data_IF_962135565333
#
_entry.id   IF_962135565333
#
_cell.length_a   1.000
_cell.length_b   1.000
_cell.length_c   1.000
_cell.angle_alpha   90.00
_cell.angle_beta   90.00
_cell.angle_gamma   90.00
#
_symmetry.space_group_name_H-M   'P 1'
#
loop_
_entity.id
_entity.type
_entity.pdbx_description
1 polymer ?
#
# COMPACT_ATOMS: atom_id res chain seq x y z
N UNK A 1 6.55 -18.73 9.10
CA UNK A 1 5.13 -17.77 8.90
C UNK A 1 4.69 -17.80 7.77
N UNK A 2 3.54 -17.93 7.09
CA UNK A 2 2.69 -17.51 5.85
C UNK A 2 1.93 -16.43 6.28
N UNK A 3 2.29 -15.25 5.75
CA UNK A 3 0.90 -14.33 5.95
C UNK A 3 0.35 -13.68 4.39
N UNK A 4 -0.97 -13.03 4.45
CA UNK A 4 -1.04 -12.40 3.68
C UNK A 4 -1.40 -10.83 3.54
N UNK A 5 -0.66 -10.49 2.95
CA UNK A 5 -0.76 -8.56 2.60
C UNK A 5 -1.64 -8.00 2.09
N UNK A 6 -2.43 -6.97 2.34
CA UNK A 6 -3.06 -6.55 1.30
C UNK A 6 -3.27 -4.92 1.91
N UNK A 7 -3.35 -4.16 0.81
CA UNK A 7 -4.33 -2.64 0.30
C UNK A 7 -5.12 -2.93 1.34
N UNK A 8 -6.28 -2.55 0.37
CA UNK A 8 -7.78 -2.81 0.87
C UNK A 8 -8.53 -3.85 0.09
N UNK A 9 -9.49 -3.67 1.07
CA UNK A 9 -10.64 -5.38 0.77
C UNK A 9 -12.33 -4.40 0.84
N UNK A 10 -13.21 -5.78 0.50
CA UNK A 10 -14.43 -5.07 0.26
C UNK A 10 -15.10 -4.30 1.90
N UNK A 11 -14.19 -4.61 2.81
CA UNK A 11 -14.67 -3.94 3.94
C UNK A 11 -14.01 -2.74 4.43
N UNK A 12 -13.28 -1.88 3.48
CA UNK A 12 -12.35 -1.00 3.42
C UNK A 12 -11.33 -0.91 4.17
N UNK A 13 -10.67 -0.18 5.18
CA UNK A 13 -9.81 0.08 6.06
C UNK A 13 -9.92 0.13 7.51
N UNK A 14 -9.28 -1.27 7.94
CA UNK A 14 -9.17 -0.94 9.43
C UNK A 14 -8.61 -0.15 10.09
N UNK A 15 -9.18 -0.05 11.16
CA UNK A 15 -8.40 1.46 11.89
C UNK A 15 -8.47 0.84 13.59
N UNK A 16 -9.24 -0.10 14.09
CA UNK A 16 -9.14 -0.61 14.95
C UNK A 16 -7.58 -1.63 15.53
N UNK A 17 -7.46 -2.15 14.55
CA UNK A 17 -6.13 -2.90 14.68
C UNK A 17 -4.89 -2.07 14.55
N UNK A 18 -5.03 -0.67 14.42
CA UNK A 18 -3.78 -0.23 14.86
C UNK A 18 -3.48 0.63 16.57
N UNK A 19 -4.89 0.53 17.23
CA UNK A 19 -4.73 0.08 18.50
C UNK A 19 -3.78 -0.49 19.37
N UNK A 20 -2.78 0.33 19.76
CA UNK A 20 -1.16 -0.28 20.73
C UNK A 20 -0.33 -0.20 19.24
N UNK A 21 -0.51 0.35 18.28
CA UNK A 21 0.70 0.31 17.17
C UNK A 21 0.92 1.93 17.06
N UNK A 22 -0.26 2.53 17.01
CA UNK A 22 0.01 4.10 16.79
C UNK A 22 -0.93 4.66 17.87
N UNK A 23 -0.29 6.46 18.48
CA UNK A 23 -1.30 7.04 19.27
C UNK A 23 -2.60 7.31 18.78
N UNK A 24 -3.35 7.41 19.65
CA UNK A 24 -4.43 7.45 19.81
C UNK A 24 -4.91 8.72 18.68
N UNK A 25 -4.17 9.94 19.15
CA UNK A 25 -4.40 10.95 18.20
C UNK A 25 -3.83 11.21 17.11
N UNK A 26 -3.08 10.20 16.44
CA UNK A 26 -2.92 9.56 15.18
C UNK A 26 -3.93 8.64 14.30
N UNK A 27 -4.56 7.74 15.26
CA UNK A 27 -5.39 7.28 14.83
C UNK A 27 -6.61 7.96 14.45
N UNK A 28 -7.02 9.20 15.30
CA UNK A 28 -8.20 10.06 15.07
C UNK A 28 -8.01 11.10 13.85
N UNK A 29 -6.32 11.03 13.45
CA UNK A 29 -5.81 12.20 12.54
C UNK A 29 -6.32 11.26 11.36
N UNK A 30 -6.16 10.19 11.32
CA UNK A 30 -6.24 9.03 10.19
C UNK A 30 -7.39 9.13 9.65
N UNK A 31 -8.07 8.95 10.61
CA UNK A 31 -9.73 8.60 10.31
C UNK A 31 -10.37 9.76 9.86
N UNK A 32 -10.05 11.46 10.81
CA UNK A 32 -10.81 12.85 9.80
C UNK A 32 -9.77 12.78 8.23
N UNK A 33 -8.92 12.20 8.34
CA UNK A 33 -8.72 12.36 6.47
C UNK A 33 -9.35 11.28 5.59
N UNK A 34 -9.35 10.22 6.36
CA UNK A 34 -10.42 9.09 5.54
C UNK A 34 -11.33 10.10 5.08
N UNK A 35 -12.20 10.63 6.38
CA UNK A 35 -13.82 10.93 6.04
C UNK A 35 -13.65 12.24 5.20
N UNK A 36 -12.87 13.23 5.44
CA UNK A 36 -12.49 14.14 4.32
C UNK A 36 -12.32 13.98 3.18
N UNK A 37 -11.49 12.52 3.02
CA UNK A 37 -11.82 12.38 1.30
C UNK A 37 -12.97 11.48 1.03
N UNK A 38 -13.94 11.42 1.93
CA UNK A 38 -15.34 11.05 1.47
C UNK A 38 -15.73 9.60 2.14
N UNK A 39 -14.86 8.87 2.42
CA UNK A 39 -15.15 7.90 3.85
C UNK A 39 -16.23 7.83 4.68
N UNK A 40 -16.98 6.52 4.70
CA UNK A 40 -18.00 6.49 5.94
C UNK A 40 -17.27 5.66 7.15
N UNK A 41 -17.30 6.10 8.46
CA UNK A 41 -16.95 5.62 9.49
C UNK A 41 -18.00 4.60 10.16
N UNK A 42 -17.85 3.64 10.27
CA UNK A 42 -18.61 2.76 10.95
C UNK A 42 -18.19 2.23 12.46
N UNK A 43 -18.62 2.76 13.76
CA UNK A 43 -18.44 2.57 15.07
C UNK A 43 -19.24 1.09 15.38
N UNK A 44 -18.35 0.89 16.48
CA UNK A 44 -18.45 -0.39 16.53
C UNK A 44 -19.88 -0.23 17.67
N UNK A 45 -19.97 0.26 18.50
CA UNK A 45 -21.21 0.80 19.79
C UNK A 45 -21.08 1.70 19.86
N UNK A 46 -22.75 2.49 19.45
CA UNK A 46 -23.38 4.07 19.69
C UNK A 46 -22.56 4.57 20.73
N UNK A 47 -21.52 4.23 21.67
CA UNK A 47 -21.37 5.00 22.95
C UNK A 47 -20.09 5.20 23.54
N UNK A 48 -19.13 4.94 22.67
CA UNK A 48 -17.91 5.35 22.47
C UNK A 48 -16.57 5.27 21.33
N UNK A 49 -16.12 6.56 21.28
CA UNK A 49 -15.58 6.79 19.44
C UNK A 49 -14.52 5.16 19.72
N UNK A 50 -15.10 4.26 19.28
CA UNK A 50 -14.49 3.01 19.15
C UNK A 50 -14.73 2.72 17.39
N UNK A 51 -13.69 3.48 16.64
CA UNK A 51 -14.20 3.45 15.69
C UNK A 51 -13.72 1.74 14.52
N UNK A 52 -14.14 1.01 14.27
CA UNK A 52 -13.44 -0.28 13.83
C UNK A 52 -13.22 -0.25 12.21
N UNK A 53 -13.93 0.64 11.23
CA UNK A 53 -13.11 0.67 9.92
C UNK A 53 -13.80 1.89 9.68
N UNK A 54 -13.29 2.81 8.12
CA UNK A 54 -13.35 3.67 7.54
C UNK A 54 -14.00 2.71 6.32
N UNK A 55 -15.04 3.24 5.68
CA UNK A 55 -15.65 2.94 4.36
C UNK A 55 -14.96 3.14 3.13
N UNK A 56 -14.63 2.92 2.76
CA UNK A 56 -14.13 3.69 1.67
C UNK A 56 -12.91 2.72 0.46
N UNK A 57 -12.74 3.14 -0.68
CA UNK A 57 -11.65 2.88 -1.79
C UNK A 57 -10.29 2.91 -1.67
N UNK A 58 -8.84 1.99 -1.34
CA UNK A 58 -7.96 2.61 -1.01
C UNK A 58 -7.75 4.09 -2.05
N UNK A 59 -7.91 3.46 -3.30
CA UNK A 59 -7.61 4.92 -4.11
C UNK A 59 -8.32 5.84 -3.53
N UNK A 60 -9.53 6.10 -2.60
CA UNK A 60 -9.48 7.42 -2.29
C UNK A 60 -9.36 7.70 -1.45
N UNK A 61 -8.91 6.77 -0.32
CA UNK A 61 -8.18 7.08 0.70
C UNK A 61 -6.80 7.91 0.46
N UNK A 62 -6.22 7.59 -1.11
CA UNK A 62 -4.88 8.37 -1.36
C UNK A 62 -5.14 9.36 -2.25
N UNK A 63 -6.26 10.01 -2.29
CA UNK A 63 -6.78 11.49 -2.53
C UNK A 63 -6.76 11.05 -4.23
N UNK A 64 -7.05 9.95 -4.93
CA UNK A 64 -7.67 9.55 -5.70
C UNK A 64 -6.01 9.69 -6.78
N UNK A 65 -4.78 10.19 -5.98
CA UNK A 65 -3.38 10.49 -6.83
C UNK A 65 -2.91 8.59 -7.10
N UNK A 66 -2.96 8.79 -8.20
CA UNK A 66 -2.59 7.07 -9.26
C UNK A 66 -1.00 7.20 -8.86
N UNK A 67 0.22 8.05 -8.63
CA UNK A 67 1.19 8.14 -7.96
C UNK A 67 1.36 7.17 -6.45
N UNK A 68 0.65 7.78 -5.65
CA UNK A 68 0.54 7.64 -4.79
C UNK A 68 -0.01 6.25 -4.10
N UNK A 69 -1.03 5.21 -5.34
CA UNK A 69 -1.43 3.96 -5.64
C UNK A 69 0.11 3.18 -5.81
N UNK A 70 0.27 3.72 -6.96
CA UNK A 70 1.29 2.83 -7.48
C UNK A 70 2.36 2.44 -6.33
N UNK A 71 2.99 4.11 -5.77
CA UNK A 71 3.95 3.60 -4.45
C UNK A 71 3.31 2.44 -3.35
N UNK A 72 1.89 2.74 -2.95
CA UNK A 72 1.63 1.66 -2.18
C UNK A 72 1.41 0.07 -2.70
N UNK A 73 1.07 0.03 -4.03
CA UNK A 73 1.51 -1.53 -4.40
C UNK A 73 2.83 -2.23 -4.59
N UNK A 74 3.53 -0.62 -4.67
CA UNK A 74 5.49 -1.05 -4.92
C UNK A 74 5.89 -1.51 -3.29
N UNK A 75 5.45 -0.71 -2.59
CA UNK A 75 5.42 -1.09 -0.89
C UNK A 75 4.80 -2.84 -0.66
N UNK A 76 3.51 -2.79 -1.53
CA UNK A 76 3.06 -4.03 -0.62
C UNK A 76 3.65 -5.16 -1.42
N UNK A 77 3.94 -5.34 -2.71
CA UNK A 77 4.96 -6.18 -3.16
C UNK A 77 6.13 -6.67 -2.94
N UNK A 78 6.69 -5.84 -2.13
CA UNK A 78 8.20 -5.67 -1.08
C UNK A 78 8.00 -6.23 0.12
N UNK A 79 6.84 -6.20 0.58
CA UNK A 79 6.49 -6.78 1.72
C UNK A 79 6.30 -8.25 2.38
N UNK A 80 7.12 -8.65 3.19
CA UNK A 80 6.82 -10.46 3.21
C UNK A 80 5.64 -11.02 3.29
N UNK A 81 5.62 -12.21 2.41
CA UNK A 81 4.03 -12.76 2.47
C UNK A 81 3.30 -12.50 1.19
N UNK A 82 2.54 -13.17 0.95
CA UNK A 82 1.81 -13.44 -0.32
C UNK A 82 0.90 -11.67 -0.48
N UNK A 83 1.48 -10.95 -1.49
CA UNK A 83 0.35 -10.24 -1.80
C UNK A 83 -1.24 -10.60 -1.98
N UNK A 84 -2.45 -10.12 -1.57
CA UNK A 84 -3.75 -10.09 -1.97
C UNK A 84 -3.91 -8.82 -2.80
N UNK A 85 -4.80 -8.93 -3.59
CA UNK A 85 -4.85 -7.67 -4.45
C UNK A 85 -6.41 -7.62 -4.69
N UNK A 86 -7.47 -6.54 -3.83
CA UNK A 86 -8.88 -5.89 -4.04
C UNK A 86 -8.91 -6.08 -5.52
N UNK A 87 -9.71 -5.89 -6.03
CA UNK A 87 -9.99 -5.58 -7.60
C UNK A 87 -9.93 -4.02 -8.07
N UNK A 88 -10.89 -3.30 -7.08
CA UNK A 88 -11.08 -2.19 -6.77
C UNK A 88 -10.09 -0.93 -6.60
N UNK A 89 -8.71 -1.30 -5.99
CA UNK A 89 -7.36 -1.12 -5.94
C UNK A 89 -6.94 -1.59 -7.15
N UNK A 90 -6.76 -2.67 -7.62
CA UNK A 90 -6.28 -2.59 -8.88
C UNK A 90 -6.71 -2.12 -10.11
N UNK A 91 -7.92 -1.41 -10.44
CA UNK A 91 -8.80 -0.50 -11.35
C UNK A 91 -8.29 0.85 -11.17
N UNK A 92 -7.65 1.42 -9.72
CA UNK A 92 -8.16 2.38 -9.16
C UNK A 92 -9.56 2.80 -9.77
N UNK A 93 -9.93 2.29 -8.10
CA UNK A 93 -11.71 2.57 -8.66
C UNK A 93 -11.73 3.54 -7.77
N UNK A 94 -12.78 4.45 -7.56
CA UNK A 94 -13.52 5.41 -6.82
C UNK A 94 -14.44 5.14 -5.62
N UNK A 95 -15.17 5.60 -4.87
CA UNK A 95 -15.96 5.71 -4.12
C UNK A 95 -17.35 5.57 -4.82
N UNK A 96 -18.29 4.88 -4.82
CA UNK A 96 -19.44 4.10 -5.45
C UNK A 96 -20.63 5.00 -4.70
N UNK A 97 -20.98 5.99 -4.27
CA UNK A 97 -21.66 6.81 -3.66
C UNK A 97 -23.28 6.86 -3.78
N UNK A 98 -23.41 6.39 -5.34
CA UNK A 98 -24.66 5.72 -5.66
C UNK A 98 -25.30 4.61 -5.29
N UNK A 99 -24.30 3.57 -4.88
CA UNK A 99 -23.99 2.06 -4.51
C UNK A 99 -24.84 2.15 -3.07
N UNK A 100 -24.14 3.23 -2.31
CA UNK A 100 -24.03 3.39 -0.63
C UNK A 100 -25.98 4.12 -0.73
N UNK A 101 -26.22 4.50 -1.57
CA UNK A 101 -27.57 5.48 -1.67
C UNK A 101 -28.55 4.31 -2.18
N UNK A 102 -28.49 3.61 -3.03
CA UNK A 102 -28.93 2.38 -3.50
C UNK A 102 -29.26 1.21 -2.10
N UNK A 103 -28.51 1.22 -1.41
CA UNK A 103 -28.37 0.27 -0.51
C UNK A 103 -29.27 0.64 1.07
N UNK A 104 -28.98 1.95 0.66
CA UNK A 104 -29.94 2.80 2.30
C UNK A 104 -29.63 2.76 3.41
N UNK A 105 -30.25 2.51 4.49
CA UNK A 105 -29.57 2.55 6.34
C UNK A 105 -28.23 1.38 5.94
N UNK A 106 -27.82 1.54 6.63
CA UNK A 106 -26.45 0.42 6.65
C UNK A 106 -25.68 -0.23 5.12
N UNK A 107 -25.89 0.76 4.38
CA UNK A 107 -25.29 0.32 3.00
C UNK A 107 -23.97 0.93 2.50
N UNK A 108 -23.23 1.25 3.91
CA UNK A 108 -21.94 2.13 3.50
C UNK A 108 -20.72 1.39 3.01
N UNK A 109 -20.71 -0.25 3.25
CA UNK A 109 -19.92 -0.94 2.34
C UNK A 109 -20.10 -1.17 1.28
N UNK A 110 -21.20 -0.73 0.70
CA UNK A 110 -21.23 -1.17 -0.65
C UNK A 110 -20.51 0.21 -1.81
N UNK A 111 -20.05 2.08 -0.92
CA UNK A 111 -18.80 2.39 -1.05
C UNK A 111 -18.05 1.73 -2.31
N UNK A 112 -17.36 0.32 -1.86
CA UNK A 112 -15.99 -0.17 -2.14
C UNK A 112 -16.52 -1.30 -2.81
N UNK A 113 -17.67 -1.62 -3.38
CA UNK A 113 -18.17 -2.81 -3.88
C UNK A 113 -18.92 -2.73 -5.34
N UNK A 114 -18.06 -1.60 -5.85
CA UNK A 114 -18.53 -1.05 -7.28
C UNK A 114 -18.43 -2.64 -8.36
N UNK A 115 -19.63 -3.12 -9.24
CA UNK A 115 -19.44 -4.27 -10.11
C UNK A 115 -19.32 -3.70 -11.16
N UNK A 116 -18.25 -4.22 -11.74
CA UNK A 116 -17.71 -4.43 -13.08
C UNK A 116 -18.63 -5.01 -14.16
N UNK A 117 -18.67 -4.43 -15.22
CA UNK A 117 -19.14 -4.82 -16.71
C UNK A 117 -18.19 -5.20 -17.45
N UNK A 118 -18.08 -5.70 -18.36
CA UNK A 118 -16.98 -6.52 -19.08
C UNK A 118 -16.11 -5.63 -19.48
N UNK A 119 -16.45 -4.24 -20.10
CA UNK A 119 -16.19 -3.16 -20.84
C UNK A 119 -15.46 -2.21 -19.65
N UNK A 120 -15.60 -2.03 -18.52
CA UNK A 120 -15.00 -1.52 -17.45
C UNK A 120 -13.74 -1.98 -17.34
N UNK A 121 -13.79 -3.49 -17.08
CA UNK A 121 -12.59 -4.47 -17.03
C UNK A 121 -12.16 -4.11 -18.21
N UNK A 122 -12.17 -4.50 -19.98
CA UNK A 122 -11.34 -3.68 -20.96
C UNK A 122 -10.93 -2.65 -20.99
N UNK A 123 -11.64 -1.43 -20.74
CA UNK A 123 -11.14 0.12 -20.48
C UNK A 123 -10.62 0.36 -19.17
N UNK A 124 -10.69 -0.46 -18.18
CA UNK A 124 -9.81 -0.24 -16.69
C UNK A 124 -8.32 -1.04 -17.54
N UNK A 125 -8.37 -2.14 -18.14
CA UNK A 125 -6.93 -2.35 -18.34
C UNK A 125 -6.03 -1.58 -19.36
N UNK A 126 -6.41 -0.63 -20.04
CA UNK A 126 -6.08 0.09 -20.82
C UNK A 126 -5.35 1.29 -20.12
N UNK A 127 -5.67 1.55 -18.96
CA UNK A 127 -5.41 2.46 -17.75
C UNK A 127 -3.65 2.98 -17.51
N UNK A 128 -2.85 3.36 -17.58
CA UNK A 128 -1.58 3.21 -17.39
C UNK A 128 -0.92 2.90 -15.66
N UNK A 129 -1.84 3.01 -14.78
CA UNK A 129 -1.99 2.62 -13.74
C UNK A 129 -2.36 1.29 -13.41
N UNK A 130 -3.29 0.82 -14.35
CA UNK A 130 -3.40 -0.57 -14.07
C UNK A 130 -2.25 -1.61 -14.76
N UNK A 131 -1.67 -1.10 -15.93
CA UNK A 131 -0.30 -1.79 -16.39
C UNK A 131 0.31 -1.97 -15.41
N UNK A 132 0.84 -0.91 -15.23
CA UNK A 132 1.85 -0.80 -14.09
C UNK A 132 1.81 -1.81 -12.44
N UNK A 133 0.31 -1.68 -12.19
CA UNK A 133 0.20 -2.44 -11.64
C UNK A 133 0.44 -3.85 -11.50
N UNK A 134 -0.19 -4.37 -12.71
CA UNK A 134 -0.33 -5.72 -13.31
C UNK A 134 1.47 -6.30 -13.30
N UNK A 135 2.00 -5.52 -13.66
CA UNK A 135 3.64 -5.90 -14.48
C UNK A 135 4.12 -5.67 -12.98
N UNK A 136 4.08 -5.43 -11.76
CA UNK A 136 4.96 -5.09 -10.46
C UNK A 136 4.61 -6.40 -9.71
N UNK A 137 2.82 -6.99 -10.23
CA UNK A 137 2.35 -8.51 -9.89
C UNK A 137 3.18 -9.13 -10.58
N UNK A 138 3.40 -9.27 -12.12
CA UNK A 138 4.25 -10.10 -12.63
C UNK A 138 5.82 -10.46 -12.08
N UNK A 139 6.27 -9.25 -12.05
CA UNK A 139 7.32 -9.23 -11.42
C UNK A 139 8.20 -9.72 -9.95
N UNK A 140 6.59 -9.13 -8.95
CA UNK A 140 6.90 -10.37 -8.04
C UNK A 140 6.70 -11.98 -7.87
N UNK A 141 5.61 -12.03 -8.59
CA UNK A 141 5.35 -13.95 -9.18
C UNK A 141 7.14 -14.54 -9.98
N UNK A 142 7.22 -13.64 -10.52
CA UNK A 142 8.43 -14.40 -11.74
C UNK A 142 9.72 -14.34 -11.08
N UNK A 143 10.21 -13.36 -10.78
CA UNK A 143 11.52 -12.40 -10.31
C UNK A 143 12.21 -13.60 -9.37
N UNK A 144 13.63 -14.21 -9.39
CA UNK A 144 13.57 -14.87 -8.51
C UNK A 144 13.79 -14.93 -6.92
N UNK A 145 14.44 -13.70 -6.68
CA UNK A 145 14.76 -12.83 -5.41
C UNK A 145 13.71 -13.35 -4.38
N UNK A 146 12.47 -13.06 -4.72
CA UNK A 146 10.71 -13.25 -4.07
C UNK A 146 10.61 -15.08 -3.89
N UNK A 147 11.18 -15.24 -2.48
CA UNK A 147 11.05 -16.15 -2.06
C UNK A 147 10.89 -17.19 -0.54
N UNK A 148 10.39 -18.18 -0.39
CA UNK A 148 10.17 -18.30 1.44
C UNK A 148 12.05 -18.46 2.07
N UNK A 149 12.87 -18.92 1.58
CA UNK A 149 13.83 -18.72 2.25
C UNK A 149 14.87 -17.61 1.47
N UNK A 150 14.34 -16.66 0.82
CA UNK A 150 14.72 -15.39 0.08
C UNK A 150 15.18 -14.43 1.49
N UNK A 151 16.50 -13.39 1.77
CA UNK A 151 16.75 -12.83 2.88
C UNK A 151 16.19 -11.60 2.26
N UNK A 152 15.49 -11.01 3.54
CA UNK A 152 14.91 -9.42 3.27
C UNK A 152 15.55 -8.16 4.32
N UNK A 153 15.82 -7.44 3.76
CA UNK A 153 16.23 -6.23 4.27
C UNK A 153 15.56 -5.01 3.90
N UNK A 154 14.92 -4.35 5.34
CA UNK A 154 14.38 -2.98 5.31
C UNK A 154 15.52 -1.65 5.64
N UNK A 155 15.41 -0.72 5.62
CA UNK A 155 16.60 0.74 5.68
C UNK A 155 15.72 1.74 5.77
N UNK A 156 15.07 2.31 6.45
CA UNK A 156 14.06 3.67 6.71
C UNK A 156 15.38 4.76 7.09
N UNK A 157 15.36 5.93 6.57
CA UNK A 157 15.82 7.22 6.51
C UNK A 157 15.43 8.37 6.85
N UNK A 158 15.62 9.25 7.59
CA UNK A 158 14.54 10.54 8.08
C UNK A 158 15.00 11.60 6.75
N UNK A 159 14.46 12.49 6.12
CA UNK A 159 13.79 12.89 5.30
C UNK A 159 15.15 13.79 4.58
N UNK A 160 15.83 14.09 6.35
CA UNK A 160 17.03 15.39 6.11
C UNK A 160 18.72 14.85 6.26
N UNK A 161 18.39 13.00 6.31
CA UNK A 161 19.90 12.83 6.14
C UNK A 161 20.28 11.89 5.12
N UNK A 162 19.98 12.54 3.73
CA UNK A 162 20.60 12.20 2.41
C UNK A 162 22.19 12.37 2.30
N UNK A 163 23.05 11.88 2.63
CA UNK A 163 24.06 11.89 2.48
C UNK A 163 24.27 10.58 1.74
N UNK A 164 25.38 10.37 0.17
CA UNK A 164 25.40 9.82 -0.89
C UNK A 164 27.03 8.46 -0.11
N UNK A 165 26.78 8.60 1.11
CA UNK A 165 28.01 7.74 2.31
C UNK A 165 27.26 7.21 3.47
N UNK A 166 26.30 6.69 3.29
CA UNK A 166 25.51 6.23 4.74
C UNK A 166 25.27 4.67 4.48
N UNK A 167 25.37 4.03 3.26
CA UNK A 167 24.88 3.39 2.82
C UNK A 167 24.90 1.76 3.50
N UNK A 168 25.76 1.94 5.10
CA UNK A 168 26.39 0.90 5.35
C UNK A 168 26.08 0.32 6.50
N UNK A 169 25.14 1.13 7.50
CA UNK A 169 24.93 1.15 8.89
C UNK A 169 23.49 0.83 9.06
N UNK A 170 23.44 -0.20 8.96
CA UNK A 170 22.18 -0.93 10.04
C UNK A 170 22.28 -0.46 11.18
N UNK A 171 21.50 0.67 11.67
CA UNK A 171 20.75 0.37 12.98
C UNK A 171 19.72 0.47 13.34
N UNK A 172 19.06 -0.22 13.63
CA UNK A 172 17.01 -0.12 14.22
C UNK A 172 17.72 1.00 15.65
N UNK A 173 17.74 2.73 15.67
CA UNK A 173 18.13 3.44 16.46
C UNK A 173 16.20 3.77 16.67
N UNK A 174 15.85 3.69 17.81
CA UNK A 174 14.70 4.16 18.62
C UNK A 174 14.77 5.21 17.87
N UNK A 175 13.43 5.45 16.77
CA UNK A 175 13.30 6.51 15.93
C UNK A 175 12.53 7.73 17.10
N UNK A 176 12.59 8.72 17.46
CA UNK A 176 12.13 9.94 18.47
C UNK A 176 10.60 10.02 17.65
N UNK A 177 10.10 10.47 18.46
CA UNK A 177 8.67 10.49 18.31
C UNK A 177 8.30 11.77 16.73
N UNK A 178 9.22 12.51 17.31
CA UNK A 178 9.46 14.07 15.82
C UNK A 178 9.88 13.46 14.14
N UNK A 179 10.67 12.37 14.38
CA UNK A 179 11.36 11.98 13.17
C UNK A 179 10.12 11.52 11.97
N UNK A 180 9.69 11.94 11.28
CA UNK A 180 9.14 10.99 9.86
C UNK A 180 9.75 11.05 9.08
N UNK A 181 10.12 9.30 8.61
CA UNK A 181 11.09 9.08 7.54
C UNK A 181 10.21 8.59 6.95
N UNK A 182 10.97 9.19 5.58
CA UNK A 182 9.78 9.95 3.96
C UNK A 182 10.45 8.58 2.97
N UNK A 183 11.69 7.91 3.71
CA UNK A 183 12.42 6.90 2.57
C UNK A 183 12.28 5.92 3.07
N UNK A 184 11.94 4.71 2.48
CA UNK A 184 12.06 3.15 2.57
C UNK A 184 12.94 2.33 1.66
N UNK A 185 14.11 1.88 1.87
CA UNK A 185 14.76 0.79 0.63
C UNK A 185 14.37 -0.49 1.15
N UNK A 186 13.82 -1.12 0.57
CA UNK A 186 13.82 -2.55 0.97
C UNK A 186 14.47 -3.27 -0.19
N UNK A 187 15.22 -4.57 -0.18
CA UNK A 187 15.80 -5.67 -0.58
C UNK A 187 15.24 -7.03 0.09
N UNK A 188 15.51 -7.68 -1.23
CA UNK A 188 15.31 -9.34 -1.19
C UNK A 188 16.48 -9.65 -1.96
N UNK A 189 17.07 -10.81 -1.55
CA UNK A 189 17.93 -11.63 -1.85
C UNK A 189 17.85 -13.18 -2.10
N UNK A 190 18.38 -13.40 -3.17
CA UNK A 190 18.56 -15.26 -2.99
C UNK A 190 19.06 -15.47 -4.29
N UNK A 191 20.09 -16.95 -3.66
CA UNK A 191 20.78 -17.19 -5.04
C UNK A 191 21.59 -16.10 -6.04
N UNK A 192 22.10 -15.34 -5.40
CA UNK A 192 22.51 -14.27 -5.95
C UNK A 192 21.43 -12.69 -6.61
N UNK A 193 20.25 -13.43 -7.30
CA UNK A 193 19.52 -12.37 -7.76
C UNK A 193 19.00 -11.29 -6.33
N UNK A 194 18.82 -9.77 -7.02
CA UNK A 194 18.67 -9.15 -6.67
C UNK A 194 17.86 -7.72 -6.53
N UNK A 195 16.13 -7.85 -5.42
CA UNK A 195 14.76 -7.06 -6.32
C UNK A 195 15.02 -6.09 -5.07
N UNK A 196 15.26 -4.91 -5.22
CA UNK A 196 15.04 -3.58 -4.75
C UNK A 196 14.12 -2.16 -4.72
N UNK A 197 13.58 -2.04 -3.92
CA UNK A 197 12.50 -1.23 -3.91
C UNK A 197 13.38 0.27 -3.09
N UNK A 198 13.26 1.33 -3.63
CA UNK A 198 13.81 2.16 -3.29
C UNK A 198 11.97 3.43 -3.68
N UNK A 199 11.72 4.19 -2.15
CA UNK A 199 10.82 4.79 -1.66
C UNK A 199 10.60 6.08 -1.23
N UNK A 200 10.04 7.18 -1.84
CA UNK A 200 10.21 8.17 -1.21
C UNK A 200 8.63 8.83 -0.94
N UNK A 201 7.86 8.44 0.18
CA UNK A 201 6.16 8.50 0.55
C UNK A 201 6.01 9.62 0.94
N UNK A 202 6.93 11.02 0.99
CA UNK A 202 6.79 11.90 0.61
C UNK A 202 6.21 12.52 -0.70
N UNK A 203 7.20 12.51 -1.45
CA UNK A 203 6.84 12.62 -2.80
C UNK A 203 6.66 11.95 -3.87
N UNK A 204 5.66 10.51 -2.81
CA UNK A 204 4.85 9.37 -3.85
C UNK A 204 6.23 9.27 -4.98
N UNK A 205 7.11 8.89 -4.68
CA UNK A 205 7.97 8.51 -6.12
C UNK A 205 8.59 6.96 -5.21
N UNK A 206 8.93 6.11 -6.27
CA UNK A 206 9.12 5.20 -6.29
C UNK A 206 10.21 4.78 -6.89
N UNK A 207 11.07 3.40 -7.38
CA UNK A 207 11.93 2.51 -8.22
C UNK A 207 11.71 1.29 -7.74
N UNK A 208 11.80 0.83 -9.00
CA UNK A 208 12.07 -1.15 -8.19
C UNK A 208 13.03 -1.17 -9.51
N UNK A 209 14.37 -2.27 -9.10
CA UNK A 209 15.27 -2.50 -9.64
C UNK A 209 15.46 -3.70 -9.50
N UNK A 210 15.82 -4.82 -10.84
CA UNK A 210 15.93 -5.98 -10.44
C UNK A 210 17.33 -6.28 -10.87
N UNK A 211 18.36 -7.44 -9.94
CA UNK A 211 19.76 -7.29 -10.90
C UNK A 211 19.85 -8.97 -10.96
N UNK A 212 20.95 -9.29 -11.54
CA UNK A 212 21.23 -11.11 -12.04
C UNK A 212 22.69 -10.98 -10.70
N UNK A 213 22.77 -12.28 -10.47
CA UNK A 213 23.79 -12.67 -9.83
C UNK A 213 25.62 -12.09 -9.79
N UNK A 214 25.21 -12.01 -11.23
CA UNK A 214 26.89 -11.25 -11.75
C UNK A 214 26.49 -9.39 -11.80
N UNK A 215 25.35 -8.54 -10.56
CA UNK A 215 24.87 -7.59 -10.53
C UNK A 215 24.61 -6.77 -11.42
N UNK A 216 24.28 -7.16 -12.41
CA UNK A 216 23.84 -6.26 -13.90
C UNK A 216 22.33 -6.19 -13.65
N UNK A 217 21.72 -4.76 -13.80
CA UNK A 217 20.50 -4.35 -14.03
C UNK A 217 19.92 -5.31 -15.00
N UNK A 218 19.38 -6.11 -14.81
CA UNK A 218 17.79 -6.70 -15.64
C UNK A 218 16.72 -6.06 -15.99
N UNK A 219 15.95 -5.63 -15.11
CA UNK A 219 14.65 -4.88 -15.33
C UNK A 219 15.17 -3.78 -14.39
N UNK A 220 13.87 -2.78 -14.57
CA UNK A 220 13.67 -1.65 -14.10
C UNK A 220 12.09 -1.16 -14.39
N UNK A 221 11.81 -0.33 -12.96
CA UNK A 221 10.56 0.67 -12.99
C UNK A 221 10.47 1.98 -12.43
#
# INVERSE_FOLDING_TARGET
IHTVNMLGCHDGIPVLDLAGLLPDDRIEDLIRLLVDRGGFVKDLHGNKKMYYQVNTTYYNALGENEQALLLARALQIFMPGKPQVWYLDLFAGSNDYEAVKRAGAGGHKEINRTNFTQKDIESGLKKEVVKKQLEMLKFRKEFPAFGFDAEMEIRTKPAAQISTQAENALHFAKIPDEQMYNRIYITWKKDGYLARLSADLKAHTYRIQALDPSGNLIWQM
#
